data_IF_363370666862
#
_entry.id   IF_363370666862
#
_cell.length_a   1.000
_cell.length_b   1.000
_cell.length_c   1.000
_cell.angle_alpha   90.00
_cell.angle_beta   90.00
_cell.angle_gamma   90.00
#
_symmetry.space_group_name_H-M   'P 1'
#
loop_
_entity.id
_entity.type
_entity.pdbx_description
1 polymer ?
#
# COMPACT_ATOMS: atom_id res chain seq x y z
N UNK A 1 12.15 -24.07 35.33
CA UNK A 1 13.53 -24.21 35.30
C UNK A 1 14.52 -23.56 36.02
N UNK A 2 14.07 -22.26 36.74
CA UNK A 2 14.71 -21.89 37.71
C UNK A 2 14.59 -22.17 39.26
N UNK A 3 13.70 -22.90 39.92
CA UNK A 3 13.45 -24.08 40.72
C UNK A 3 14.69 -25.11 40.50
N UNK A 4 14.89 -25.61 39.66
CA UNK A 4 16.01 -26.80 39.11
C UNK A 4 17.51 -26.37 40.02
N UNK A 5 17.87 -25.32 39.31
CA UNK A 5 19.31 -24.78 39.29
C UNK A 5 19.94 -24.30 40.46
N UNK A 6 19.06 -24.28 41.55
CA UNK A 6 19.41 -23.96 42.86
C UNK A 6 20.41 -25.13 43.71
N UNK A 7 19.61 -26.27 43.38
CA UNK A 7 19.68 -27.42 44.24
C UNK A 7 21.12 -27.60 44.39
N UNK A 8 22.10 -27.86 42.98
CA UNK A 8 23.41 -28.39 42.64
C UNK A 8 24.55 -27.50 41.99
N UNK A 9 23.79 -26.50 42.27
CA UNK A 9 25.04 -25.05 41.69
C UNK A 9 26.38 -25.30 42.43
N UNK A 10 26.63 -26.09 43.57
CA UNK A 10 27.75 -26.19 44.52
C UNK A 10 28.45 -27.19 44.19
N UNK A 11 27.81 -28.05 43.88
CA UNK A 11 28.90 -29.21 42.94
C UNK A 11 29.46 -29.28 42.25
N UNK A 12 30.96 -29.57 41.82
CA UNK A 12 31.75 -29.63 40.90
C UNK A 12 31.17 -30.64 39.91
N UNK A 13 31.82 -30.44 38.46
CA UNK A 13 31.56 -31.49 37.76
C UNK A 13 31.79 -32.55 37.66
N UNK A 14 33.18 -33.04 38.60
CA UNK A 14 33.23 -34.53 38.52
C UNK A 14 32.31 -34.84 39.83
N UNK A 15 31.91 -34.23 40.68
CA UNK A 15 31.23 -35.03 41.90
C UNK A 15 29.52 -34.95 40.90
N UNK A 16 28.88 -34.07 40.10
CA UNK A 16 27.60 -34.49 39.05
C UNK A 16 27.98 -35.60 38.37
N UNK A 17 29.42 -36.31 38.33
CA UNK A 17 29.24 -37.26 37.64
C UNK A 17 29.48 -38.69 38.09
N UNK A 18 30.44 -38.64 39.42
CA UNK A 18 30.40 -39.36 40.31
C UNK A 18 28.93 -39.62 40.84
N UNK A 19 27.92 -38.59 41.26
CA UNK A 19 26.34 -38.72 41.86
C UNK A 19 25.89 -39.51 40.71
N UNK A 20 26.07 -39.53 39.16
CA UNK A 20 24.95 -39.98 38.02
C UNK A 20 25.53 -41.24 38.13
N UNK A 21 26.97 -41.89 37.82
CA UNK A 21 27.78 -43.23 37.81
C UNK A 21 27.04 -44.07 39.42
N UNK A 22 26.82 -43.49 40.42
CA UNK A 22 25.86 -43.96 41.38
C UNK A 22 24.75 -44.46 41.40
N UNK A 23 24.18 -43.27 41.05
CA UNK A 23 22.90 -43.53 40.62
C UNK A 23 22.61 -44.62 39.43
N UNK A 24 23.07 -44.62 38.56
CA UNK A 24 23.37 -45.99 37.57
C UNK A 24 23.51 -47.01 37.89
N UNK A 25 24.67 -47.16 38.91
CA UNK A 25 25.14 -48.41 39.33
C UNK A 25 23.48 -48.77 40.79
N UNK A 26 23.04 -47.83 41.63
CA UNK A 26 22.25 -48.34 42.01
C UNK A 26 20.34 -48.90 41.02
N UNK A 27 20.90 -48.03 40.25
CA UNK A 27 19.55 -48.74 39.15
C UNK A 27 19.83 -49.87 38.35
N UNK A 28 21.25 -50.24 38.08
CA UNK A 28 21.36 -51.57 37.67
C UNK A 28 21.48 -52.87 38.90
N UNK A 29 21.71 -52.96 40.19
CA UNK A 29 21.05 -53.41 41.16
C UNK A 29 19.87 -53.89 41.32
N UNK A 30 18.93 -52.66 41.48
CA UNK A 30 17.10 -52.64 41.33
C UNK A 30 16.55 -53.49 40.48
N UNK A 31 17.26 -53.67 39.18
CA UNK A 31 16.53 -53.99 38.13
C UNK A 31 17.07 -55.97 37.68
N UNK A 32 17.42 -56.57 39.11
CA UNK A 32 18.19 -57.98 39.00
C UNK A 32 16.93 -58.96 39.43
N UNK A 33 15.95 -58.37 40.50
CA UNK A 33 14.81 -59.66 40.84
C UNK A 33 13.19 -58.73 40.86
N UNK A 34 12.43 -58.75 40.28
CA UNK A 34 11.30 -58.57 40.09
C UNK A 34 10.07 -58.83 41.32
N UNK A 35 10.48 -58.59 41.99
CA UNK A 35 9.12 -59.22 43.58
C UNK A 35 7.88 -58.39 43.22
N UNK A 36 6.90 -58.73 44.28
CA UNK A 36 5.33 -57.89 43.89
C UNK A 36 5.47 -56.61 44.11
N UNK A 37 6.59 -55.79 44.96
CA UNK A 37 6.56 -54.62 45.62
C UNK A 37 7.31 -53.82 43.95
N UNK A 38 8.77 -54.41 43.08
CA UNK A 38 8.92 -53.11 42.10
C UNK A 38 7.67 -53.29 40.91
N UNK A 39 6.84 -53.81 40.84
CA UNK A 39 6.02 -53.63 39.88
C UNK A 39 4.46 -52.51 40.33
N UNK A 40 4.56 -52.49 41.78
CA UNK A 40 4.02 -51.59 42.56
C UNK A 40 4.78 -49.80 42.59
N UNK A 41 6.07 -50.02 42.61
CA UNK A 41 6.79 -48.88 42.28
C UNK A 41 7.03 -48.64 41.00
N UNK A 42 7.49 -49.53 39.60
CA UNK A 42 7.30 -49.23 38.42
C UNK A 42 5.33 -48.47 37.85
N UNK A 43 4.39 -49.16 38.70
CA UNK A 43 3.20 -48.01 38.22
C UNK A 43 3.00 -46.74 39.17
N UNK A 44 3.98 -46.85 40.35
CA UNK A 44 4.00 -45.87 41.00
C UNK A 44 5.07 -44.33 40.05
N UNK A 45 5.92 -44.95 39.80
CA UNK A 45 6.56 -44.51 38.43
C UNK A 45 6.11 -43.54 37.54
N UNK A 46 5.45 -44.60 36.83
CA UNK A 46 4.30 -44.44 35.60
C UNK A 46 3.38 -43.16 36.05
N UNK A 47 2.52 -43.61 37.11
CA UNK A 47 1.46 -42.13 37.11
C UNK A 47 2.03 -41.07 37.63
N UNK A 48 3.36 -40.87 38.77
CA UNK A 48 3.98 -39.76 38.63
C UNK A 48 4.56 -39.21 37.28
N UNK A 49 5.07 -39.96 36.55
CA UNK A 49 5.41 -39.43 34.86
C UNK A 49 3.88 -38.85 33.97
N UNK A 50 3.02 -39.57 33.94
CA UNK A 50 1.48 -39.09 33.32
C UNK A 50 1.05 -38.24 34.01
N UNK A 51 1.12 -37.82 35.44
CA UNK A 51 0.37 -36.73 36.33
C UNK A 51 1.63 -35.52 35.80
N UNK A 52 2.52 -35.56 35.47
CA UNK A 52 3.96 -34.64 35.40
C UNK A 52 3.49 -34.00 34.08
N UNK A 53 3.32 -34.80 33.17
CA UNK A 53 3.23 -34.63 31.54
C UNK A 53 1.50 -34.31 31.67
N UNK A 54 0.48 -34.55 32.24
CA UNK A 54 -0.45 -33.93 32.30
C UNK A 54 -0.22 -32.35 33.11
N UNK A 55 0.26 -32.06 33.76
CA UNK A 55 0.22 -30.83 34.45
C UNK A 55 1.30 -29.57 33.43
N UNK A 56 2.15 -30.48 32.83
CA UNK A 56 3.00 -29.46 31.80
C UNK A 56 2.44 -29.21 30.69
N UNK A 57 1.49 -30.26 30.18
CA UNK A 57 0.64 -30.25 29.18
C UNK A 57 -0.26 -29.13 29.16
N UNK A 58 -1.33 -29.20 29.96
CA UNK A 58 -1.89 -27.98 30.23
C UNK A 58 -0.99 -27.01 30.62
N UNK A 59 -0.33 -26.68 31.28
CA UNK A 59 0.50 -25.72 31.95
C UNK A 59 1.09 -25.21 30.46
N UNK A 60 1.25 -25.64 29.33
CA UNK A 60 2.02 -25.41 28.27
C UNK A 60 0.75 -24.63 27.50
N UNK A 61 -0.29 -25.46 27.63
CA UNK A 61 -1.90 -25.67 26.59
C UNK A 61 -2.77 -24.13 26.67
N UNK A 62 -2.47 -23.87 28.37
CA UNK A 62 -3.48 -22.77 28.94
C UNK A 62 -2.53 -21.48 28.92
N UNK A 63 -1.66 -21.86 28.28
CA UNK A 63 -0.36 -20.43 28.38
C UNK A 63 0.04 -19.84 26.75
N UNK A 64 -0.14 -20.70 25.84
CA UNK A 64 0.06 -20.53 24.84
C UNK A 64 -1.03 -19.60 24.02
N UNK A 65 -0.60 -18.35 23.39
CA UNK A 65 -1.12 -17.40 22.59
C UNK A 65 -2.45 -17.89 21.09
N UNK A 66 -1.77 -18.84 21.13
CA UNK A 66 -2.80 -19.66 20.09
C UNK A 66 -3.83 -20.66 20.59
N UNK A 67 -4.87 -20.50 20.00
CA UNK A 67 -5.83 -20.91 20.10
C UNK A 67 -6.20 -22.31 19.60
N UNK A 68 -6.40 -23.52 20.49
CA UNK A 68 -6.18 -24.97 20.33
C UNK A 68 -7.67 -25.54 20.49
N UNK A 69 -7.76 -25.93 19.66
CA UNK A 69 -9.42 -26.99 19.67
C UNK A 69 -9.02 -28.46 19.08
N UNK A 70 -9.53 -29.65 19.93
CA UNK A 70 -9.55 -30.85 19.65
C UNK A 70 -10.71 -31.61 19.58
N UNK A 71 -11.29 -32.48 18.08
CA UNK A 71 -12.76 -33.08 17.90
C UNK A 71 -11.97 -34.47 17.89
N UNK A 72 -12.89 -35.28 19.07
CA UNK A 72 -12.76 -36.83 18.75
C UNK A 72 -13.94 -37.56 17.08
N UNK A 73 -13.26 -37.63 16.52
CA UNK A 73 -13.52 -37.71 14.70
C UNK A 73 -15.15 -38.99 14.51
N UNK A 74 -14.50 -40.02 15.41
CA UNK A 74 -14.99 -41.05 15.38
C UNK A 74 -17.24 -41.05 16.36
N UNK A 75 -16.30 -39.95 17.20
CA UNK A 75 -17.91 -39.56 18.33
C UNK A 75 -18.29 -38.17 17.35
N UNK A 76 -18.24 -38.15 16.20
CA UNK A 76 -18.99 -37.29 15.00
C UNK A 76 -18.59 -35.65 15.51
N UNK A 77 -17.40 -35.71 15.78
CA UNK A 77 -16.43 -34.66 15.84
C UNK A 77 -16.86 -33.81 17.14
N UNK A 78 -17.10 -33.91 17.95
CA UNK A 78 -17.36 -33.39 19.42
C UNK A 78 -16.06 -32.90 19.71
N UNK A 79 -16.28 -31.72 20.26
CA UNK A 79 -14.64 -30.76 20.76
C UNK A 79 -15.17 -31.76 22.09
N UNK A 80 -13.48 -31.78 22.29
CA UNK A 80 -13.08 -32.71 23.53
C UNK A 80 -11.56 -32.04 24.55
N UNK A 81 -11.15 -30.54 23.75
CA UNK A 81 -10.58 -30.54 24.02
C UNK A 81 -10.63 -28.67 23.58
N UNK A 82 -10.76 -27.63 24.49
CA UNK A 82 -10.57 -26.50 24.08
C UNK A 82 -9.54 -25.15 25.54
N UNK A 83 -8.62 -24.91 24.56
CA UNK A 83 -7.65 -23.86 25.65
C UNK A 83 -8.58 -22.56 25.95
N UNK A 84 -7.53 -21.77 27.02
CA UNK A 84 -7.97 -20.40 27.49
C UNK A 84 -8.08 -19.63 26.18
N UNK A 85 -6.83 -19.93 25.33
CA UNK A 85 -6.95 -19.10 23.98
C UNK A 85 -8.02 -18.79 23.30
N UNK A 86 -8.76 -20.04 23.34
CA UNK A 86 -10.05 -20.47 22.02
C UNK A 86 -11.01 -19.73 23.03
N UNK A 87 -10.94 -19.82 24.43
CA UNK A 87 -12.03 -19.19 24.69
C UNK A 87 -12.11 -17.42 24.86
N UNK A 88 -11.11 -16.75 25.01
CA UNK A 88 -10.41 -15.23 25.25
C UNK A 88 -10.86 -14.83 23.84
N UNK A 89 -10.40 -15.57 22.91
CA UNK A 89 -10.99 -15.29 21.27
C UNK A 89 -12.10 -15.13 20.60
N UNK A 90 -13.07 -16.13 21.32
CA UNK A 90 -14.21 -16.66 20.50
C UNK A 90 -15.15 -16.43 21.54
N UNK A 91 -15.01 -15.61 22.60
CA UNK A 91 -15.54 -15.03 24.05
C UNK A 91 -16.73 -16.52 24.38
N UNK A 92 -16.30 -17.56 24.26
CA UNK A 92 -17.30 -18.78 24.53
C UNK A 92 -16.28 -19.89 25.62
N UNK A 93 -16.89 -20.38 26.60
CA UNK A 93 -16.64 -21.18 27.94
C UNK A 93 -16.29 -22.25 27.56
N UNK A 94 -15.25 -22.71 27.65
CA UNK A 94 -14.77 -24.13 27.31
C UNK A 94 -16.06 -24.92 27.62
N UNK A 95 -16.41 -25.32 28.78
CA UNK A 95 -17.50 -25.85 29.15
C UNK A 95 -19.25 -25.71 28.77
N UNK A 96 -19.40 -25.05 27.79
CA UNK A 96 -20.14 -24.53 26.73
C UNK A 96 -19.94 -25.62 25.64
N UNK A 97 -18.86 -25.16 25.63
CA UNK A 97 -18.14 -26.50 24.10
C UNK A 97 -18.16 -27.47 24.22
N UNK A 98 -17.49 -27.91 25.02
CA UNK A 98 -16.71 -29.37 25.31
C UNK A 98 -18.15 -30.34 25.13
N UNK A 99 -17.91 -31.36 24.61
CA UNK A 99 -19.31 -32.62 23.97
C UNK A 99 -20.02 -32.25 22.87
N UNK A 100 -19.78 -30.55 22.72
CA UNK A 100 -20.73 -30.65 21.23
C UNK A 100 -20.13 -30.56 19.96
N UNK A 101 -20.34 -30.70 19.17
CA UNK A 101 -20.38 -30.61 17.89
C UNK A 101 -20.36 -29.18 16.96
N UNK A 102 -19.55 -29.07 15.89
CA UNK A 102 -20.02 -27.57 14.98
C UNK A 102 -21.61 -27.55 14.68
N UNK A 103 -21.94 -28.23 14.30
CA UNK A 103 -24.17 -28.14 13.99
C UNK A 103 -24.50 -27.43 14.99
N UNK A 104 -23.74 -27.82 16.59
CA UNK A 104 -24.70 -27.54 18.02
C UNK A 104 -24.42 -26.51 18.28
N UNK A 105 -22.87 -26.04 18.08
CA UNK A 105 -22.86 -24.65 18.06
C UNK A 105 -23.62 -23.54 17.60
N UNK A 106 -23.68 -23.64 15.75
CA UNK A 106 -23.68 -22.81 14.83
C UNK A 106 -25.17 -23.88 13.89
N UNK A 107 -26.37 -23.82 15.08
CA UNK A 107 -27.21 -24.75 14.05
C UNK A 107 -27.78 -24.62 12.78
N UNK A 108 -27.69 -23.06 12.49
CA UNK A 108 -28.31 -22.75 11.46
C UNK A 108 -26.93 -22.04 10.22
N UNK A 109 -25.83 -22.26 10.54
CA UNK A 109 -25.07 -21.35 9.89
C UNK A 109 -23.85 -22.32 8.77
N UNK A 110 -24.35 -21.65 7.62
CA UNK A 110 -22.99 -21.76 6.65
C UNK A 110 -22.16 -22.41 7.04
N UNK A 111 -21.25 -21.85 8.45
CA UNK A 111 -20.16 -21.83 8.27
C UNK A 111 -19.75 -23.16 9.45
N UNK A 112 -20.73 -24.01 9.56
CA UNK A 112 -20.52 -25.30 10.64
C UNK A 112 -20.45 -26.69 9.44
N UNK A 113 -20.92 -25.94 8.01
CA UNK A 113 -20.53 -27.15 6.93
C UNK A 113 -19.55 -26.76 6.46
N UNK A 114 -18.94 -25.08 6.32
CA UNK A 114 -17.60 -25.49 5.83
C UNK A 114 -16.58 -25.35 6.79
N UNK A 115 -16.78 -25.45 8.09
CA UNK A 115 -15.55 -26.45 9.38
C UNK A 115 -15.67 -27.83 8.72
N UNK A 116 -16.79 -28.54 8.63
CA UNK A 116 -16.94 -29.78 8.43
C UNK A 116 -16.44 -30.45 7.45
N UNK A 117 -16.42 -29.70 6.28
CA UNK A 117 -16.02 -29.83 4.64
C UNK A 117 -14.53 -30.06 5.05
N UNK A 118 -13.76 -28.63 5.46
CA UNK A 118 -12.48 -28.67 5.82
C UNK A 118 -11.81 -30.05 6.50
N UNK A 119 -12.67 -30.20 7.85
CA UNK A 119 -11.95 -31.52 9.03
C UNK A 119 -11.95 -32.44 7.65
N UNK A 120 -12.87 -32.52 7.12
CA UNK A 120 -13.08 -33.82 6.30
C UNK A 120 -11.75 -33.81 5.13
N UNK A 121 -11.37 -32.73 4.85
CA UNK A 121 -10.51 -32.88 3.74
C UNK A 121 -9.09 -33.15 4.53
N UNK A 122 -8.78 -32.37 5.68
CA UNK A 122 -8.06 -32.88 6.37
C UNK A 122 -7.73 -34.31 6.62
N UNK A 123 -8.77 -35.01 6.97
CA UNK A 123 -8.46 -36.37 7.29
C UNK A 123 -8.56 -37.24 5.68
N UNK A 124 -9.27 -36.73 4.95
CA UNK A 124 -9.12 -37.62 3.61
C UNK A 124 -7.57 -37.61 3.19
N UNK A 125 -7.02 -36.48 3.64
CA UNK A 125 -5.72 -36.05 2.93
C UNK A 125 -4.46 -36.41 3.34
N UNK A 126 -4.83 -36.59 4.81
CA UNK A 126 -4.01 -37.31 5.96
C UNK A 126 -2.81 -35.98 5.89
N UNK A 127 -3.17 -34.91 5.51
CA UNK A 127 -1.94 -33.95 5.42
C UNK A 127 -1.99 -33.07 6.64
N UNK A 128 -1.71 -32.35 7.29
CA UNK A 128 -1.37 -30.97 7.65
C UNK A 128 -2.12 -29.94 6.59
N UNK A 129 -3.30 -29.27 7.02
CA UNK A 129 -3.72 -28.31 6.12
C UNK A 129 -3.52 -27.12 6.98
N UNK A 130 -2.74 -26.03 5.89
CA UNK A 130 -2.77 -24.48 6.59
C UNK A 130 -2.77 -23.70 5.10
N UNK A 131 -4.16 -22.58 6.45
CA UNK A 131 -5.09 -21.81 5.44
C UNK A 131 -4.76 -20.04 6.29
N UNK A 132 -5.24 -19.29 5.88
CA UNK A 132 -4.78 -17.81 6.18
C UNK A 132 -6.48 -17.29 5.42
N UNK A 133 -7.49 -17.03 6.65
CA UNK A 133 -8.96 -16.58 5.87
C UNK A 133 -9.15 -15.62 7.00
N UNK A 134 -10.40 -14.90 6.47
CA UNK A 134 -10.90 -13.81 7.30
C UNK A 134 -11.85 -14.49 7.98
N UNK A 135 -11.95 -14.27 9.52
CA UNK A 135 -12.86 -14.88 10.31
C UNK A 135 -13.40 -13.96 11.36
N UNK A 136 -14.78 -14.16 11.11
CA UNK A 136 -15.28 -12.80 11.65
C UNK A 136 -16.00 -13.65 13.35
N UNK A 137 -15.62 -12.81 14.17
CA UNK A 137 -16.35 -13.59 15.73
C UNK A 137 -17.65 -13.28 15.71
N UNK A 138 -18.54 -13.87 16.83
CA UNK A 138 -19.64 -13.53 17.14
C UNK A 138 -20.00 -12.31 17.48
N UNK A 139 -19.32 -11.23 17.56
CA UNK A 139 -19.63 -9.88 17.69
C UNK A 139 -19.19 -8.80 16.86
N UNK A 140 -19.52 -9.83 15.37
CA UNK A 140 -19.29 -9.23 14.20
C UNK A 140 -17.79 -8.91 13.95
N UNK A 141 -17.17 -8.60 14.26
CA UNK A 141 -15.46 -7.96 14.39
C UNK A 141 -14.57 -9.26 13.46
N UNK A 142 -14.03 -9.06 12.65
CA UNK A 142 -13.36 -9.34 11.50
C UNK A 142 -11.57 -9.62 11.98
N UNK A 143 -11.40 -10.74 11.68
CA UNK A 143 -10.02 -11.51 12.19
C UNK A 143 -9.34 -11.91 10.93
N UNK A 144 -8.13 -11.79 10.67
CA UNK A 144 -6.89 -12.17 9.51
C UNK A 144 -6.58 -13.69 10.78
N UNK A 145 -7.33 -14.53 10.33
CA UNK A 145 -6.34 -15.81 11.32
C UNK A 145 -5.54 -16.44 10.39
N UNK A 146 -4.56 -17.38 10.93
CA UNK A 146 -3.29 -18.12 10.04
C UNK A 146 -4.61 -19.86 11.02
N UNK A 147 -5.19 -20.78 10.30
CA UNK A 147 -5.81 -21.93 10.53
C UNK A 147 -4.55 -23.14 10.02
N UNK A 148 -3.95 -23.60 11.71
CA UNK A 148 -3.82 -25.29 10.85
C UNK A 148 -4.64 -26.16 11.32
N UNK A 149 -4.82 -27.27 10.46
CA UNK A 149 -5.80 -28.47 10.73
C UNK A 149 -4.37 -29.52 10.70
N UNK A 150 -4.42 -30.48 11.83
CA UNK A 150 -3.97 -31.73 11.83
C UNK A 150 -4.64 -33.07 12.18
N UNK A 151 -4.43 -34.25 11.73
CA UNK A 151 -4.95 -35.23 12.07
C UNK A 151 -4.10 -35.96 12.83
N UNK A 152 -4.09 -36.44 14.41
CA UNK A 152 -3.41 -37.48 14.66
C UNK A 152 -4.02 -38.77 15.24
N UNK A 153 -3.49 -39.51 14.26
CA UNK A 153 -3.79 -41.15 14.56
C UNK A 153 -3.01 -41.41 16.03
N UNK A 154 -3.60 -42.15 17.19
CA UNK A 154 -3.73 -42.67 17.85
C UNK A 154 -2.90 -44.19 17.70
N UNK A 155 -1.67 -44.25 17.84
CA UNK A 155 -1.28 -46.03 17.86
C UNK A 155 -2.30 -47.22 18.82
N UNK A 156 -3.12 -47.04 19.36
CA UNK A 156 -3.82 -48.27 19.24
C UNK A 156 -5.18 -48.22 18.50
N UNK A 157 -4.84 -49.51 17.66
CA UNK A 157 -5.91 -49.54 16.77
C UNK A 157 -7.98 -49.67 17.22
N UNK A 158 -8.12 -49.50 18.11
CA UNK A 158 -9.21 -49.42 19.55
C UNK A 158 -9.89 -47.83 19.69
N UNK A 159 -8.72 -46.68 19.47
CA UNK A 159 -8.84 -45.49 19.85
C UNK A 159 -9.40 -44.56 18.48
N UNK A 160 -9.78 -43.27 19.27
CA UNK A 160 -10.81 -42.66 18.28
C UNK A 160 -9.21 -42.08 17.57
N UNK A 161 -9.53 -41.61 16.28
CA UNK A 161 -8.23 -40.12 15.56
C UNK A 161 -8.76 -39.03 16.36
N UNK A 162 -7.73 -38.19 16.68
CA UNK A 162 -8.41 -36.79 16.90
C UNK A 162 -7.83 -36.03 15.38
N UNK A 163 -8.93 -34.97 15.71
CA UNK A 163 -8.45 -33.57 14.99
C UNK A 163 -8.17 -32.60 15.73
N UNK A 164 -6.61 -32.08 15.54
CA UNK A 164 -6.26 -31.05 16.08
C UNK A 164 -6.35 -29.86 15.18
N UNK A 165 -6.77 -28.31 15.71
CA UNK A 165 -7.27 -27.50 15.20
C UNK A 165 -6.28 -26.38 16.12
N UNK A 166 -5.54 -25.71 15.33
CA UNK A 166 -4.91 -24.41 15.65
C UNK A 166 -5.04 -23.04 14.80
N UNK A 167 -5.73 -22.19 15.37
CA UNK A 167 -5.63 -20.97 15.58
C UNK A 167 -5.19 -19.83 15.63
N UNK A 168 -4.77 -19.44 15.13
CA UNK A 168 -3.43 -17.53 15.26
C UNK A 168 -4.02 -16.55 14.57
N UNK A 169 -4.66 -15.77 15.66
CA UNK A 169 -4.57 -14.31 15.11
C UNK A 169 -3.30 -13.43 14.72
N UNK A 170 -3.86 -13.78 13.43
CA UNK A 170 -2.15 -12.43 12.76
C UNK A 170 -2.58 -11.26 12.09
N UNK A 171 -4.21 -10.39 12.82
CA UNK A 171 -4.39 -9.40 12.44
C UNK A 171 -3.63 -8.18 12.72
N UNK A 172 -3.04 -8.00 13.74
CA UNK A 172 -1.73 -6.81 14.47
C UNK A 172 -0.58 -7.20 13.70
N UNK A 173 -0.11 -8.45 13.55
CA UNK A 173 0.70 -8.65 13.03
C UNK A 173 0.83 -8.35 11.32
N UNK A 174 -0.56 -8.86 10.54
CA UNK A 174 -0.68 -8.60 8.99
C UNK A 174 -1.10 -6.52 8.76
N UNK A 175 -1.59 -6.04 9.78
CA UNK A 175 -1.61 -4.70 9.76
C UNK A 175 -0.04 -3.71 9.81
N UNK A 176 0.52 -4.21 10.56
CA UNK A 176 1.90 -3.88 11.06
C UNK A 176 2.95 -3.75 9.91
N UNK A 177 2.58 -5.64 9.52
CA UNK A 177 3.59 -5.18 7.69
C UNK A 177 2.98 -4.60 6.90
N UNK A 178 1.69 -4.32 6.45
CA UNK A 178 1.31 -3.18 6.00
C UNK A 178 1.71 -1.87 5.49
N UNK A 179 1.43 -1.92 7.03
CA UNK A 179 2.02 -0.34 7.63
C UNK A 179 3.30 0.18 7.35
N UNK A 180 4.59 -1.42 7.30
CA UNK A 180 5.98 -1.06 7.24
C UNK A 180 6.11 -1.35 5.28
N UNK A 181 5.26 -1.87 4.69
CA UNK A 181 5.41 -1.76 3.55
C UNK A 181 5.32 -0.33 2.83
N UNK A 182 3.81 0.15 3.50
CA UNK A 182 3.85 1.50 2.50
C UNK A 182 5.00 2.71 3.10
N UNK A 183 5.81 2.52 4.15
CA UNK A 183 6.63 3.17 4.94
C UNK A 183 7.69 2.88 3.36
N UNK A 184 8.31 1.94 3.55
CA UNK A 184 8.78 1.54 2.85
C UNK A 184 8.89 2.07 1.74
N UNK A 185 7.78 1.55 0.81
CA UNK A 185 7.37 2.06 -0.70
C UNK A 185 7.22 3.88 -0.76
N UNK A 186 7.08 4.25 0.05
CA UNK A 186 7.35 5.91 0.57
C UNK A 186 8.88 6.44 0.24
N UNK A 187 9.40 5.97 0.77
CA UNK A 187 11.26 5.89 1.12
C UNK A 187 11.76 5.84 0.19
N UNK A 188 11.29 4.62 -0.45
CA UNK A 188 11.91 4.10 -2.08
C UNK A 188 11.76 4.82 -3.36
N UNK A 189 9.97 5.94 -3.13
CA UNK A 189 10.07 6.84 -4.03
C UNK A 189 10.65 7.81 -3.83
N UNK A 190 10.66 8.58 -2.32
CA UNK A 190 11.55 10.13 -1.68
C UNK A 190 12.71 9.68 -2.44
N UNK A 191 13.58 8.83 -2.02
CA UNK A 191 15.05 8.52 -2.71
C UNK A 191 15.33 8.52 -4.15
N UNK A 192 14.69 7.92 -5.28
CA UNK A 192 14.27 7.81 -6.28
C UNK A 192 13.91 9.38 -6.80
N UNK A 193 13.57 10.27 -6.26
CA UNK A 193 13.08 11.47 -6.44
C UNK A 193 13.98 12.45 -6.58
N UNK A 194 14.68 12.29 -5.33
CA UNK A 194 16.26 12.97 -4.55
C UNK A 194 16.72 12.94 -6.04
N UNK A 195 17.12 11.19 -6.21
CA UNK A 195 18.08 11.23 -7.29
C UNK A 195 18.10 11.48 -8.69
N UNK A 196 16.75 11.54 -9.24
CA UNK A 196 16.29 12.04 -10.83
C UNK A 196 16.90 13.82 -10.51
N UNK A 197 15.93 14.50 -9.34
CA UNK A 197 16.12 15.77 -9.22
C UNK A 197 17.64 15.86 -9.35
N UNK A 198 18.25 15.22 -8.57
CA UNK A 198 20.10 15.81 -8.92
C UNK A 198 20.21 15.54 -10.28
N UNK A 199 19.63 14.56 -10.56
CA UNK A 199 20.15 14.96 -12.20
C UNK A 199 19.80 15.41 -13.37
N UNK A 200 18.83 16.10 -12.57
CA UNK A 200 17.98 16.96 -14.03
C UNK A 200 18.41 18.56 -13.43
N UNK A 201 19.27 18.70 -12.21
CA UNK A 201 19.35 19.65 -12.08
C UNK A 201 21.05 19.44 -12.65
N UNK A 202 21.58 18.63 -12.53
CA UNK A 202 23.23 18.48 -12.87
C UNK A 202 23.62 18.98 -14.05
N UNK A 203 22.07 18.35 -15.32
CA UNK A 203 22.13 18.63 -16.84
C UNK A 203 22.35 20.20 -17.19
N UNK A 204 21.57 20.68 -17.15
CA UNK A 204 21.23 22.18 -17.36
C UNK A 204 22.55 23.03 -16.81
N UNK A 205 23.04 22.62 -15.37
CA UNK A 205 24.01 23.51 -14.48
C UNK A 205 25.52 23.28 -15.27
N UNK A 206 25.54 22.14 -15.69
CA UNK A 206 26.82 21.69 -16.45
C UNK A 206 27.10 22.24 -17.71
N UNK A 207 25.59 22.47 -18.41
CA UNK A 207 25.66 23.12 -19.58
C UNK A 207 26.14 24.84 -19.46
N UNK A 208 25.66 25.42 -18.53
CA UNK A 208 25.59 26.78 -18.01
C UNK A 208 26.79 27.06 -17.82
N UNK A 209 27.81 26.27 -16.95
CA UNK A 209 28.99 26.62 -16.36
C UNK A 209 29.95 26.07 -17.86
N UNK A 210 30.21 24.86 -18.74
CA UNK A 210 30.85 24.89 -19.77
C UNK A 210 30.38 25.92 -20.86
N UNK A 211 29.54 26.50 -21.26
CA UNK A 211 29.23 27.47 -21.90
C UNK A 211 29.66 28.83 -22.18
N UNK A 212 29.48 29.00 -20.38
CA UNK A 212 30.17 30.29 -19.91
C UNK A 212 31.63 30.31 -19.94
N UNK A 213 32.59 28.98 -19.76
CA UNK A 213 33.93 29.33 -20.26
C UNK A 213 33.83 29.58 -21.59
N UNK A 214 33.13 28.59 -22.62
CA UNK A 214 33.34 29.15 -23.92
C UNK A 214 32.99 30.57 -23.95
N UNK A 215 32.43 31.31 -23.88
CA UNK A 215 31.80 32.62 -23.83
C UNK A 215 33.40 33.54 -23.38
N UNK A 216 33.88 33.24 -22.33
CA UNK A 216 35.15 33.90 -22.15
C UNK A 216 36.30 33.38 -23.31
N UNK A 217 36.38 32.55 -24.19
CA UNK A 217 37.44 32.10 -25.18
C UNK A 217 37.54 32.42 -26.36
N UNK A 218 35.77 32.89 -27.13
CA UNK A 218 35.46 32.97 -28.41
C UNK A 218 35.90 34.36 -28.45
N UNK A 219 36.33 35.06 -29.55
CA UNK A 219 36.00 36.23 -29.36
C UNK A 219 34.92 36.48 -31.25
N UNK A 220 33.92 35.58 -31.61
CA UNK A 220 33.33 35.36 -31.96
C UNK A 220 31.86 35.46 -31.95
N UNK A 221 31.57 37.03 -32.22
CA UNK A 221 30.65 37.80 -31.68
C UNK A 221 29.21 36.67 -32.47
N UNK A 222 29.45 36.04 -33.12
CA UNK A 222 28.23 34.58 -33.30
C UNK A 222 28.08 34.24 -32.48
N UNK A 223 29.02 33.18 -32.21
CA UNK A 223 29.43 32.43 -31.46
C UNK A 223 28.65 32.55 -29.92
N UNK A 224 29.43 33.81 -29.35
CA UNK A 224 29.04 34.71 -28.42
C UNK A 224 27.50 34.43 -28.18
N UNK A 225 27.09 34.78 -29.18
CA UNK A 225 25.40 35.25 -29.12
C UNK A 225 24.55 33.62 -29.10
N UNK A 226 25.42 32.60 -29.83
CA UNK A 226 24.60 31.16 -29.70
C UNK A 226 24.95 30.23 -28.57
N UNK A 227 26.43 31.10 -27.89
CA UNK A 227 26.64 30.57 -26.68
C UNK A 227 25.33 31.18 -25.14
N UNK A 228 25.01 32.81 -25.55
CA UNK A 228 24.17 33.37 -24.61
C UNK A 228 23.43 32.55 -24.48
N UNK A 229 22.51 32.39 -26.19
CA UNK A 229 21.47 31.77 -25.79
C UNK A 229 21.01 30.56 -25.08
N UNK A 230 21.89 29.65 -25.49
CA UNK A 230 22.41 28.24 -24.96
C UNK A 230 22.14 28.28 -22.75
N UNK A 231 22.81 29.46 -22.63
CA UNK A 231 22.78 29.58 -21.33
C UNK A 231 21.76 30.08 -20.49
N UNK A 232 20.70 30.93 -21.43
CA UNK A 232 19.75 31.46 -21.23
C UNK A 232 18.56 30.18 -21.36
N UNK A 233 18.93 29.44 -22.60
CA UNK A 233 17.62 28.53 -21.88
C UNK A 233 17.72 27.58 -21.16
N UNK A 234 18.92 27.23 -20.99
CA UNK A 234 19.35 26.10 -19.22
C UNK A 234 18.99 26.97 -18.00
N UNK A 235 19.00 28.20 -18.28
CA UNK A 235 18.45 29.33 -17.09
C UNK A 235 17.10 28.75 -17.25
N UNK A 236 16.20 29.27 -17.80
CA UNK A 236 14.63 28.66 -17.71
C UNK A 236 14.54 27.52 -17.69
N UNK A 237 15.46 26.32 -17.87
CA UNK A 237 15.30 25.22 -17.94
C UNK A 237 15.17 25.01 -16.20
N UNK A 238 15.82 25.52 -15.92
CA UNK A 238 16.05 25.42 -13.93
C UNK A 238 15.45 25.78 -13.55
N UNK A 239 15.12 27.51 -13.66
CA UNK A 239 13.99 27.69 -12.73
C UNK A 239 12.68 26.99 -12.80
N UNK A 240 12.16 26.89 -13.74
CA UNK A 240 11.08 25.73 -14.20
C UNK A 240 11.28 25.01 -13.34
N UNK A 241 12.24 23.85 -13.45
CA UNK A 241 12.27 22.85 -12.42
C UNK A 241 12.11 22.91 -11.44
N UNK A 242 12.91 24.52 -11.12
CA UNK A 242 12.92 24.73 -9.34
C UNK A 242 11.10 24.98 -8.82
N UNK A 243 11.04 25.83 -9.82
CA UNK A 243 9.25 26.17 -9.16
C UNK A 243 8.46 24.85 -9.54
N UNK A 244 8.56 23.81 -10.26
CA UNK A 244 8.12 22.19 -10.40
C UNK A 244 8.24 21.59 -8.94
N UNK A 245 9.25 21.75 -8.50
CA UNK A 245 9.70 21.38 -6.96
C UNK A 245 9.08 21.88 -6.06
N UNK A 246 9.29 23.31 -5.81
CA UNK A 246 8.63 24.48 -4.76
C UNK A 246 7.14 23.87 -5.03
N UNK A 247 6.20 24.17 -6.03
CA UNK A 247 5.12 23.71 -6.30
C UNK A 247 4.60 22.23 -5.32
N UNK A 248 5.28 21.24 -6.29
CA UNK A 248 4.97 20.04 -5.72
C UNK A 248 4.99 19.78 -4.45
N UNK A 249 5.93 20.27 -3.58
CA UNK A 249 6.54 20.44 -1.93
C UNK A 249 5.06 21.03 -0.70
N UNK A 250 4.56 22.50 -1.71
CA UNK A 250 3.57 23.16 -1.70
C UNK A 250 2.01 22.06 -1.62
N UNK A 251 2.25 21.38 -2.34
CA UNK A 251 1.34 20.94 -2.72
C UNK A 251 0.62 19.50 -2.07
N UNK A 252 1.73 18.42 -1.36
CA UNK A 252 1.98 17.75 -0.75
C UNK A 252 2.01 17.74 0.97
N UNK A 253 2.60 19.17 0.80
CA UNK A 253 1.99 19.59 2.71
C UNK A 253 1.01 20.41 3.10
N UNK A 254 0.23 20.35 1.76
CA UNK A 254 -1.14 21.24 1.85
C UNK A 254 -0.88 22.52 2.25
N UNK A 255 -0.73 23.08 1.56
CA UNK A 255 0.04 24.55 2.12
C UNK A 255 0.18 25.64 1.34
N UNK A 256 -0.74 24.74 -0.20
CA UNK A 256 -0.79 25.80 -1.88
C UNK A 256 -2.13 26.33 -0.94
N UNK A 257 -2.04 27.87 -1.53
CA UNK A 257 -2.73 28.67 -1.26
C UNK A 257 -3.20 29.46 -2.70
N UNK A 258 -4.41 28.95 -2.32
CA UNK A 258 -5.31 29.49 -4.16
C UNK A 258 -5.84 30.70 -3.94
N UNK A 259 -5.88 31.36 -4.87
CA UNK A 259 -6.51 32.59 -5.04
C UNK A 259 -7.28 32.55 -5.71
N UNK A 260 -8.62 32.14 -5.45
CA UNK A 260 -9.71 31.85 -5.78
C UNK A 260 -10.41 33.48 -6.36
N UNK A 261 -10.68 33.43 -7.73
CA UNK A 261 -11.71 34.76 -8.07
C UNK A 261 -12.32 34.18 -9.24
N UNK A 262 -13.65 35.13 -9.84
CA UNK A 262 -14.35 35.18 -10.95
C UNK A 262 -13.47 35.61 -11.85
N UNK A 263 -13.46 34.37 -13.04
CA UNK A 263 -12.71 34.60 -14.18
C UNK A 263 -13.49 34.21 -15.51
N UNK A 264 -13.45 34.92 -16.63
CA UNK A 264 -14.07 33.84 -17.66
C UNK A 264 -12.95 33.30 -18.19
N UNK A 265 -13.17 31.93 -18.15
CA UNK A 265 -12.41 31.09 -19.15
C UNK A 265 -11.66 31.23 -20.02
N UNK A 266 -12.46 31.59 -21.16
CA UNK A 266 -12.15 32.27 -22.21
C UNK A 266 -11.28 33.01 -22.20
N UNK A 267 -10.95 33.95 -21.32
CA UNK A 267 -9.84 34.88 -20.98
C UNK A 267 -8.68 34.28 -20.74
N UNK A 268 -8.75 32.97 -20.30
CA UNK A 268 -7.51 32.28 -19.91
C UNK A 268 -6.97 31.38 -20.59
N UNK A 269 -8.07 30.96 -21.42
CA UNK A 269 -7.59 29.99 -22.62
C UNK A 269 -7.07 31.05 -23.42
N UNK A 270 -7.46 32.32 -24.21
CA UNK A 270 -6.98 33.13 -24.55
C UNK A 270 -5.36 33.53 -24.71
N UNK A 271 -5.03 33.85 -23.33
CA UNK A 271 -3.56 34.49 -22.95
C UNK A 271 -2.54 32.95 -22.77
N UNK A 272 -3.04 31.73 -22.78
CA UNK A 272 -1.99 30.66 -22.87
C UNK A 272 -2.19 30.57 -24.31
N UNK A 273 -3.23 30.64 -25.45
CA UNK A 273 -2.58 30.65 -26.67
C UNK A 273 -1.89 31.69 -27.25
N UNK A 274 -2.09 33.03 -27.18
CA UNK A 274 -1.09 34.13 -27.60
C UNK A 274 0.51 33.80 -26.93
N UNK A 275 1.08 33.27 -25.65
CA UNK A 275 1.68 32.95 -25.18
C UNK A 275 2.38 31.47 -26.14
N UNK A 276 2.13 30.43 -26.33
CA UNK A 276 2.21 29.85 -26.89
C UNK A 276 2.47 29.85 -28.20
N UNK A 277 1.66 30.72 -28.45
CA UNK A 277 1.79 30.88 -30.91
C UNK A 277 3.26 31.47 -30.72
N UNK A 278 3.52 32.18 -30.05
CA UNK A 278 5.11 32.62 -30.17
C UNK A 278 6.10 31.51 -30.25
N UNK A 279 5.72 30.39 -29.75
CA UNK A 279 6.87 29.45 -30.12
C UNK A 279 6.75 28.52 -31.14
N UNK A 280 5.52 28.76 -31.82
CA UNK A 280 5.28 27.83 -33.02
C UNK A 280 6.19 27.37 -33.99
N UNK A 281 6.08 26.33 -34.86
CA UNK A 281 6.97 26.72 -36.30
C UNK A 281 6.31 26.24 -37.26
N UNK A 282 6.79 26.60 -38.40
CA UNK A 282 6.13 26.76 -39.48
C UNK A 282 5.28 25.72 -39.73
N UNK A 283 5.77 24.14 -39.72
CA UNK A 283 5.04 23.55 -39.56
C UNK A 283 3.99 22.91 -38.81
N UNK A 284 3.78 23.58 -37.70
CA UNK A 284 2.49 23.31 -36.64
C UNK A 284 1.75 24.32 -36.77
N UNK A 285 0.37 24.11 -36.96
CA UNK A 285 -0.61 25.41 -36.49
C UNK A 285 -1.58 25.22 -35.18
N UNK A 286 -0.99 26.22 -34.44
CA UNK A 286 -2.17 26.44 -33.48
C UNK A 286 -3.26 26.86 -33.59
N UNK A 287 -4.81 26.14 -33.05
CA UNK A 287 -5.53 26.17 -33.20
C UNK A 287 -6.70 26.73 -32.02
N UNK A 288 -6.72 28.20 -31.90
CA UNK A 288 -8.22 28.28 -31.07
C UNK A 288 -9.29 29.04 -31.75
N UNK A 289 -10.07 28.85 -31.23
CA UNK A 289 -10.98 29.88 -32.09
C UNK A 289 -11.99 30.04 -31.42
N UNK A 290 -11.64 31.43 -29.93
CA UNK A 290 -12.48 32.06 -28.84
C UNK A 290 -13.63 32.27 -29.29
N UNK A 291 -14.16 32.96 -30.66
CA UNK A 291 -15.56 33.03 -30.61
C UNK A 291 -16.58 32.12 -30.70
N UNK A 292 -15.97 31.01 -31.09
CA UNK A 292 -16.91 29.50 -31.11
C UNK A 292 -17.42 28.89 -29.55
N UNK A 293 -16.19 29.73 -28.65
CA UNK A 293 -16.37 29.10 -27.36
C UNK A 293 -17.17 29.49 -26.57
N UNK A 294 -18.11 29.17 -26.17
CA UNK A 294 -19.08 29.44 -24.71
C UNK A 294 -18.73 30.36 -23.81
N UNK A 295 -19.44 31.58 -23.13
CA UNK A 295 -18.64 32.57 -22.09
C UNK A 295 -18.97 31.45 -21.06
N UNK A 296 -17.72 31.13 -20.22
CA UNK A 296 -18.12 30.43 -18.55
C UNK A 296 -17.12 31.19 -18.32
N UNK A 297 -18.22 31.38 -16.76
CA UNK A 297 -17.29 32.14 -15.63
C UNK A 297 -17.02 31.00 -14.58
N UNK A 298 -16.16 31.37 -14.04
CA UNK A 298 -15.82 30.01 -13.04
C UNK A 298 -14.91 30.59 -11.76
N UNK A 299 -15.48 30.17 -10.60
CA UNK A 299 -14.42 31.06 -9.51
C UNK A 299 -13.52 29.80 -9.50
N UNK A 300 -12.31 30.15 -9.59
CA UNK A 300 -11.22 28.98 -9.62
C UNK A 300 -9.77 30.12 -9.54
N UNK A 301 -8.46 29.57 -9.24
CA UNK A 301 -7.82 30.56 -9.43
C UNK A 301 -6.91 30.56 -10.81
N UNK A 302 -6.59 31.72 -11.33
CA UNK A 302 -6.27 31.70 -12.98
C UNK A 302 -5.19 30.97 -13.20
N UNK A 303 -3.93 31.70 -12.00
CA UNK A 303 -3.20 31.29 -12.85
C UNK A 303 -2.74 29.52 -12.71
N UNK A 304 -3.58 29.01 -11.55
CA UNK A 304 -3.34 27.54 -11.79
C UNK A 304 -3.79 26.74 -12.73
N UNK A 305 -5.25 27.44 -13.64
CA UNK A 305 -5.44 26.80 -14.56
C UNK A 305 -4.67 27.63 -15.89
N UNK A 306 -4.00 28.32 -16.31
CA UNK A 306 -3.15 28.87 -17.14
C UNK A 306 -1.78 28.09 -16.55
N UNK A 307 -1.04 28.00 -15.56
CA UNK A 307 -0.22 27.08 -15.68
C UNK A 307 -0.65 25.31 -15.84
N UNK A 308 -1.74 25.04 -15.47
CA UNK A 308 -2.18 23.56 -16.43
C UNK A 308 -2.24 23.78 -17.80
N UNK A 309 -3.10 24.86 -18.12
CA UNK A 309 -2.74 24.83 -20.00
C UNK A 309 -1.67 24.84 -21.03
N UNK A 310 -0.48 25.86 -19.92
CA UNK A 310 0.94 26.10 -20.77
C UNK A 310 1.69 24.76 -20.40
N UNK A 311 1.22 24.28 -19.06
CA UNK A 311 1.96 22.66 -19.64
C UNK A 311 1.35 21.86 -20.67
N UNK A 312 0.12 21.76 -20.44
CA UNK A 312 -0.27 20.91 -21.54
C UNK A 312 -0.31 20.75 -23.22
N UNK A 313 -0.20 22.29 -23.37
CA UNK A 313 0.32 23.24 -24.92
C UNK A 313 1.38 22.94 -25.00
N UNK A 314 2.69 23.18 -24.32
CA UNK A 314 3.82 23.18 -24.19
C UNK A 314 4.09 21.29 -24.14
N UNK A 315 3.64 20.49 -24.25
CA UNK A 315 4.26 19.13 -24.05
C UNK A 315 3.51 18.90 -25.99
N UNK A 316 2.03 19.08 -26.20
CA UNK A 316 1.53 19.45 -27.49
C UNK A 316 2.64 19.28 -28.60
N UNK A 317 2.97 20.91 -28.24
CA UNK A 317 4.34 21.70 -28.56
C UNK A 317 5.38 20.69 -29.60
N UNK A 318 5.87 20.39 -28.04
CA UNK A 318 7.07 18.95 -28.08
C UNK A 318 7.35 18.46 -28.52
N UNK A 319 6.12 17.56 -28.54
CA UNK A 319 5.44 15.97 -29.46
C UNK A 319 4.98 16.46 -30.86
N UNK A 320 4.75 17.33 -31.34
CA UNK A 320 3.93 17.63 -32.59
C UNK A 320 5.06 18.38 -33.63
N UNK A 321 5.54 17.38 -34.64
CA UNK A 321 6.62 18.11 -35.87
C UNK A 321 5.69 18.58 -36.60
N UNK A 322 4.73 18.13 -37.10
CA UNK A 322 4.04 18.47 -38.13
C UNK A 322 2.50 18.59 -37.79
N UNK A 323 2.01 19.14 -38.32
CA UNK A 323 0.03 19.43 -38.59
C UNK A 323 -0.24 20.61 -37.49
N UNK A 324 -1.24 19.97 -36.46
CA UNK A 324 -1.72 20.85 -35.77
C UNK A 324 -1.60 20.82 -34.07
N UNK A 325 -2.05 21.31 -33.44
CA UNK A 325 -2.39 21.74 -32.06
C UNK A 325 -3.97 22.35 -32.01
N UNK A 326 -4.60 21.93 -31.31
CA UNK A 326 -6.39 22.41 -30.76
C UNK A 326 -6.52 22.83 -29.31
N UNK A 327 -6.89 23.93 -28.86
CA UNK A 327 -6.99 24.32 -27.85
C UNK A 327 -8.95 24.03 -27.88
N UNK A 328 -9.91 24.09 -27.33
CA UNK A 328 -11.10 23.97 -27.21
C UNK A 328 -11.48 23.56 -25.85
N UNK A 329 -12.46 24.37 -25.30
CA UNK A 329 -13.63 23.55 -24.61
C UNK A 329 -14.98 23.26 -24.80
N UNK A 330 -15.15 22.28 -23.97
CA UNK A 330 -17.13 21.66 -24.27
C UNK A 330 -17.62 22.02 -22.56
N UNK A 331 -19.15 22.70 -22.25
CA UNK A 331 -19.41 22.62 -21.21
C UNK A 331 -20.70 21.38 -20.97
N UNK A 332 -20.35 20.41 -20.34
CA UNK A 332 -20.61 19.25 -19.89
C UNK A 332 -21.57 18.99 -18.26
N UNK A 333 -22.81 19.27 -18.49
CA UNK A 333 -23.93 19.18 -16.97
C UNK A 333 -22.68 20.19 -15.69
N UNK A 334 -22.11 19.76 -14.85
CA UNK A 334 -21.77 20.35 -13.75
C UNK A 334 -20.43 20.28 -13.70
N UNK A 335 -19.66 20.13 -14.82
CA UNK A 335 -18.44 20.86 -15.93
C UNK A 335 -17.91 21.26 -16.64
N UNK A 336 -16.92 22.02 -16.77
CA UNK A 336 -16.46 22.73 -18.22
C UNK A 336 -15.30 21.67 -18.48
N UNK A 337 -15.25 21.15 -19.89
CA UNK A 337 -13.99 19.94 -19.77
C UNK A 337 -13.65 20.69 -20.93
N UNK A 338 -12.01 20.85 -20.76
CA UNK A 338 -10.83 21.96 -20.98
C UNK A 338 -9.99 20.82 -21.75
N UNK A 339 -9.61 20.65 -23.67
CA UNK A 339 -9.23 19.85 -24.17
C UNK A 339 -7.96 20.39 -25.08
N UNK A 340 -6.58 19.76 -24.99
CA UNK A 340 -5.73 20.12 -25.85
C UNK A 340 -5.49 18.83 -26.41
N UNK A 341 -5.87 18.79 -27.67
CA UNK A 341 -5.16 17.94 -29.18
C UNK A 341 -5.01 18.33 -30.01
N UNK A 342 -3.55 17.41 -29.85
CA UNK A 342 -2.51 17.61 -30.74
C UNK A 342 -2.68 16.16 -31.87
N UNK A 343 -1.99 15.92 -32.91
CA UNK A 343 -1.62 15.44 -33.88
C UNK A 343 0.06 15.25 -33.91
N UNK A 344 0.44 14.57 -32.88
CA UNK A 344 1.95 14.20 -32.84
C UNK A 344 2.04 12.71 -32.75
N UNK A 345 3.61 12.36 -31.98
CA UNK A 345 3.24 10.86 -31.78
C UNK A 345 2.64 9.63 -31.34
N UNK A 346 1.67 10.44 -30.63
CA UNK A 346 0.92 9.47 -29.50
C UNK A 346 1.76 9.04 -28.71
N UNK A 347 0.68 8.04 -27.96
CA UNK A 347 1.30 7.82 -26.71
C UNK A 347 0.72 6.15 -26.86
N UNK A 348 1.54 5.19 -26.30
CA UNK A 348 1.68 3.54 -26.40
C UNK A 348 0.43 3.42 -25.30
N UNK A 349 -0.94 2.44 -25.38
CA UNK A 349 -1.40 1.99 -24.55
C UNK A 349 -0.84 1.23 -23.26
N UNK A 350 0.02 0.85 -23.18
CA UNK A 350 0.77 0.42 -22.08
C UNK A 350 1.23 1.60 -21.11
N UNK A 351 1.96 2.81 -21.66
CA UNK A 351 2.39 3.88 -21.21
C UNK A 351 1.07 4.74 -20.74
N UNK A 352 -0.26 4.82 -21.06
CA UNK A 352 -1.52 5.70 -20.42
C UNK A 352 -1.69 5.79 -19.32
N UNK A 353 -1.54 4.62 -18.22
CA UNK A 353 -1.75 4.82 -16.98
C UNK A 353 -0.53 5.59 -16.30
N UNK A 354 0.31 5.03 -16.83
CA UNK A 354 1.20 6.00 -15.77
C UNK A 354 1.99 7.41 -16.33
N UNK A 355 1.52 8.07 -17.43
CA UNK A 355 1.44 9.35 -18.17
C UNK A 355 1.39 10.18 -16.87
N UNK A 356 0.28 10.63 -16.15
CA UNK A 356 0.63 11.30 -14.49
C UNK A 356 1.36 10.89 -13.72
N UNK A 357 2.20 9.84 -13.10
CA UNK A 357 3.20 9.36 -13.02
C UNK A 357 4.29 10.62 -12.70
N UNK A 358 5.09 10.77 -11.55
CA UNK A 358 6.24 11.20 -11.47
C UNK A 358 7.74 10.62 -12.16
N UNK A 359 8.11 11.57 -12.51
CA UNK A 359 9.30 11.29 -13.17
C UNK A 359 9.01 10.00 -14.80
N UNK A 360 7.82 10.18 -15.11
CA UNK A 360 7.70 8.75 -16.22
C UNK A 360 8.07 9.84 -17.56
N UNK A 361 8.38 9.52 -18.22
CA UNK A 361 9.61 9.72 -19.43
C UNK A 361 8.47 9.03 -20.82
N UNK A 362 7.94 9.56 -21.54
CA UNK A 362 7.53 8.47 -22.60
C UNK A 362 8.72 8.46 -23.20
N UNK A 363 9.57 9.07 -23.70
CA UNK A 363 10.43 8.84 -24.63
C UNK A 363 12.09 9.56 -23.85
N UNK A 364 13.46 8.88 -23.69
CA UNK A 364 14.35 9.63 -22.99
C UNK A 364 15.24 11.14 -23.89
N UNK A 365 14.99 11.21 -25.11
CA UNK A 365 15.31 12.11 -26.03
C UNK A 365 15.08 13.35 -25.57
N UNK A 366 13.39 13.85 -25.16
CA UNK A 366 13.45 14.85 -24.92
C UNK A 366 13.58 15.46 -23.37
N UNK A 367 13.83 16.38 -23.82
CA UNK A 367 14.28 17.25 -22.08
C UNK A 367 13.26 17.30 -21.46
N UNK A 368 13.04 16.85 -20.27
CA UNK A 368 12.25 17.57 -19.07
C UNK A 368 12.20 16.92 -17.95
N UNK A 369 11.72 16.99 -16.70
CA UNK A 369 11.83 16.48 -15.16
C UNK A 369 10.47 15.08 -14.95
N UNK A 370 9.79 15.03 -15.75
CA UNK A 370 8.56 14.39 -15.57
C UNK A 370 7.57 14.87 -14.69
N UNK A 371 7.80 16.14 -14.16
CA UNK A 371 7.04 16.38 -13.23
C UNK A 371 5.73 17.37 -13.71
N UNK A 372 5.79 18.01 -15.14
CA UNK A 372 4.78 18.51 -15.46
C UNK A 372 3.02 17.51 -15.36
N UNK A 373 2.88 16.92 -15.68
CA UNK A 373 1.67 16.26 -15.46
C UNK A 373 1.41 15.77 -14.34
N UNK A 374 2.08 15.16 -13.47
CA UNK A 374 1.88 15.40 -12.55
C UNK A 374 1.30 16.30 -11.13
N UNK A 375 2.01 17.45 -12.14
CA UNK A 375 1.24 18.53 -11.14
C UNK A 375 0.34 19.31 -11.83
N UNK A 376 0.27 19.01 -13.11
CA UNK A 376 -1.15 19.43 -12.98
C UNK A 376 -2.68 18.39 -13.19
N UNK A 377 -2.05 17.42 -12.72
CA UNK A 377 -3.50 16.27 -11.98
C UNK A 377 -3.37 16.94 -10.55
N UNK A 378 -2.34 17.07 -9.72
CA UNK A 378 -2.62 17.69 -8.51
C UNK A 378 -3.24 18.72 -8.16
N UNK A 379 -3.12 19.97 -9.35
CA UNK A 379 -3.73 21.14 -9.47
C UNK A 379 -5.07 21.07 -9.72
N UNK A 380 -5.58 20.43 -11.04
CA UNK A 380 -7.09 19.88 -11.23
C UNK A 380 -8.05 19.15 -10.11
N UNK A 381 -7.02 17.71 -9.48
CA UNK A 381 -7.80 17.74 -8.25
C UNK A 381 -7.98 18.33 -7.30
N UNK A 382 -6.91 19.50 -6.93
CA UNK A 382 -7.50 20.47 -5.50
C UNK A 382 -8.58 21.01 -6.29
N UNK A 383 -8.71 21.55 -7.73
CA UNK A 383 -9.79 22.54 -7.98
C UNK A 383 -10.99 21.93 -7.85
N UNK A 384 -11.18 20.13 -7.87
CA UNK A 384 -12.51 19.22 -7.67
C UNK A 384 -12.91 19.06 -8.82
N UNK A 385 -11.45 19.10 -9.89
CA UNK A 385 -11.90 18.34 -11.31
C UNK A 385 -11.71 17.39 -11.88
N UNK A 386 -11.07 16.40 -12.63
CA UNK A 386 -10.39 15.69 -13.21
C UNK A 386 -9.27 15.58 -14.84
N UNK A 387 -8.48 15.43 -14.70
CA UNK A 387 -7.49 14.84 -15.82
C UNK A 387 -7.08 14.00 -16.59
N UNK A 388 -7.17 13.81 -17.50
CA UNK A 388 -7.03 12.56 -18.43
C UNK A 388 -6.25 12.72 -19.97
N UNK A 389 -6.23 11.46 -20.26
CA UNK A 389 -5.50 11.57 -21.41
C UNK A 389 -6.33 10.51 -22.54
N UNK A 390 -6.46 11.14 -23.54
CA UNK A 390 -6.49 9.90 -25.27
C UNK A 390 -5.94 9.96 -26.26
N UNK A 391 -5.23 8.87 -26.41
CA UNK A 391 -4.26 8.69 -27.23
C UNK A 391 -4.12 7.94 -27.95
N UNK A 392 -3.55 7.88 -29.34
CA UNK A 392 -2.99 6.67 -30.07
C UNK A 392 -1.62 6.51 -31.05
N UNK A 393 -0.31 5.72 -31.14
CA UNK A 393 0.24 6.01 -31.65
C UNK A 393 0.35 6.14 -32.86
N UNK A 394 1.35 7.29 -33.30
CA UNK A 394 1.49 7.57 -34.78
C UNK A 394 0.15 8.75 -35.11
N UNK A 395 -1.01 8.91 -34.10
CA UNK A 395 -2.06 9.67 -34.25
C UNK A 395 -2.53 10.80 -33.62
N UNK A 396 -1.55 11.16 -32.68
CA UNK A 396 -1.48 12.19 -31.38
C UNK A 396 -2.56 11.93 -30.51
N UNK A 397 -2.41 13.16 -29.27
CA UNK A 397 -3.32 12.57 -28.46
C UNK A 397 -3.93 14.09 -28.07
N UNK A 398 -4.79 13.53 -27.04
CA UNK A 398 -5.85 14.59 -26.65
C UNK A 398 -5.55 14.58 -24.87
N UNK A 399 -5.42 15.76 -24.41
CA UNK A 399 -4.93 16.10 -22.95
C UNK A 399 -6.35 16.26 -22.40
N UNK A 400 -6.97 16.09 -21.41
CA UNK A 400 -8.44 16.73 -20.97
C UNK A 400 -8.48 17.18 -19.46
N UNK A 401 -9.17 17.70 -19.16
CA UNK A 401 -9.41 18.22 -17.57
C UNK A 401 -11.00 18.90 -17.98
N UNK A 402 -11.03 18.45 -16.45
CA UNK A 402 -12.41 19.15 -16.28
C UNK A 402 -12.55 20.08 -14.98
N UNK A 403 -13.53 21.53 -14.97
CA UNK A 403 -12.98 22.19 -13.73
C UNK A 403 -14.65 22.18 -13.19
N UNK A 404 -15.61 22.50 -12.02
CA UNK A 404 -16.48 22.04 -11.63
C UNK A 404 -17.31 23.34 -11.81
N UNK A 405 -18.58 23.64 -12.49
CA UNK A 405 -19.05 25.05 -12.95
C UNK A 405 -19.70 25.58 -11.66
N UNK A 406 -19.93 24.86 -10.49
CA UNK A 406 -20.17 25.49 -9.03
C UNK A 406 -18.56 25.23 -8.19
N UNK A 407 -18.63 26.25 -7.69
CA UNK A 407 -17.76 25.94 -6.77
C UNK A 407 -18.27 24.91 -5.30
N UNK A 408 -18.30 23.65 -5.13
CA UNK A 408 -18.81 23.41 -3.90
C UNK A 408 -17.93 23.60 -2.90
N UNK A 409 -18.23 24.26 -2.21
CA UNK A 409 -17.66 24.37 -0.60
C UNK A 409 -16.81 24.11 -0.08
N UNK A 410 -16.34 22.75 -0.88
CA UNK A 410 -15.08 21.62 -0.11
C UNK A 410 -13.27 22.18 -0.24
N UNK A 411 -13.38 23.70 -0.89
CA UNK A 411 -12.38 24.30 -1.28
C UNK A 411 -11.69 25.07 -0.28
N UNK A 412 -12.32 25.71 0.87
CA UNK A 412 -11.98 26.40 1.59
C UNK A 412 -12.72 26.57 3.15
N UNK A 413 -11.86 24.76 3.05
CA UNK A 413 -12.25 24.52 4.98
C UNK A 413 -10.67 24.85 5.74
N UNK A 414 -10.24 25.55 5.74
CA UNK A 414 -9.25 25.66 7.22
C UNK A 414 -9.80 25.22 7.90
N UNK A 415 -9.27 24.34 8.16
CA UNK A 415 -9.66 24.30 9.80
C UNK A 415 -8.99 25.27 10.93
N UNK A 416 -10.35 25.56 11.58
CA UNK A 416 -10.22 25.87 12.67
C UNK A 416 -11.22 27.39 12.56
N UNK A 417 -12.77 26.89 12.63
CA UNK A 417 -13.75 26.94 13.80
C UNK A 417 -14.82 26.70 13.35
N UNK A 418 -15.72 26.13 14.45
CA UNK A 418 -16.86 25.41 14.65
C UNK A 418 -17.72 26.51 14.55
N UNK A 419 -17.81 27.93 14.71
CA UNK A 419 -19.16 28.40 14.57
C UNK A 419 -19.71 29.36 13.38
N UNK A 420 -18.73 28.41 11.93
CA UNK A 420 -19.60 29.41 10.80
C UNK A 420 -20.74 28.30 10.36
N UNK A 421 -21.27 27.13 10.80
CA UNK A 421 -22.14 26.30 10.29
C UNK A 421 -23.55 26.37 10.51
N UNK A 422 -24.12 28.02 10.62
CA UNK A 422 -25.61 28.19 10.94
C UNK A 422 -26.34 28.68 9.84
N UNK A 423 -25.65 29.71 8.82
CA UNK A 423 -25.97 30.78 7.45
C UNK A 423 -26.05 30.31 6.21
N UNK A 424 -26.06 29.25 5.65
CA UNK A 424 -26.07 28.65 4.35
C UNK A 424 -27.09 27.81 3.83
N UNK A 425 -28.79 27.87 4.74
CA UNK A 425 -29.68 27.39 3.15
C UNK A 425 -30.16 28.58 2.99
N UNK A 426 -30.53 28.21 2.13
CA UNK A 426 -31.73 29.26 1.14
C UNK A 426 -30.76 30.08 -0.19
N UNK A 427 -30.33 30.15 -1.15
CA UNK A 427 -31.18 30.71 -2.60
C UNK A 427 -30.81 29.84 -3.65
#
# INVERSE_FOLDING_TARGET
YVWAMGKYDHLSKEELIQRIERLEADLEKATLTPSASDNELEMRQSQHTINFLNILMDTILSNVFVEITVKDIFNGFRYIYFNKAAEEFTGVKAEDILGKTDFELFPDSRRAHEIRTEDYHTIKTGRMVKEMVEYEKPNGEVRIVNIVRLLITNPDPGASPLLLVMLNDITEQRQDQLALMKVQEADKMKNAFIANMSHEIRTPLNAIVGFAHLVTETTNASEQREYFSIINKNCDLLLKLINDILDLSKIESGRLNYNVSEVELRDICQEAYVVQSLKMTSDVALLYNSVAMPSVRLWIDPHRVEQVLLNLLSNAIKFTSKGFISLFYEVEDMFVRVSVMDTGIGISEEKLESVFERFVKLDDFYQGAGLGLPICKMIVEQLGGEIGVRSELGKGSTFWFTLPLVVTDKAVVEKDDPSVLSECQLY
#
